data_IF_419019566049
#
_entry.id   IF_419019566049
#
_cell.length_a   1.000
_cell.length_b   1.000
_cell.length_c   1.000
_cell.angle_alpha   90.00
_cell.angle_beta   90.00
_cell.angle_gamma   90.00
#
_symmetry.space_group_name_H-M   'P 1'
#
loop_
_entity.id
_entity.type
_entity.pdbx_description
1 polymer ?
#
# COMPACT_ATOMS: atom_id res chain seq x y z
N UNK A 1 19.34 16.43 13.88
CA UNK A 1 17.37 15.81 12.99
C UNK A 1 17.95 14.72 12.20
N UNK A 2 17.91 14.94 10.88
CA UNK A 2 18.23 14.03 9.91
C UNK A 2 19.33 13.47 9.75
N UNK A 3 20.32 13.83 10.73
CA UNK A 3 22.05 13.59 10.63
C UNK A 3 21.65 12.15 11.95
N UNK A 4 20.67 11.95 12.80
CA UNK A 4 21.25 10.72 13.72
C UNK A 4 20.49 9.30 12.83
N UNK A 5 19.59 9.79 12.23
CA UNK A 5 19.34 8.30 11.41
C UNK A 5 20.35 7.59 9.70
N UNK A 6 20.65 8.66 9.36
CA UNK A 6 22.22 8.62 8.67
C UNK A 6 23.30 8.16 9.20
N UNK A 7 23.71 8.65 10.31
CA UNK A 7 24.79 8.20 11.52
C UNK A 7 24.48 6.72 11.82
N UNK A 8 23.23 6.47 12.61
CA UNK A 8 22.94 5.16 12.82
C UNK A 8 23.32 4.21 11.61
N UNK A 9 22.82 4.24 10.40
CA UNK A 9 23.07 3.54 9.22
C UNK A 9 24.38 3.41 8.82
N UNK A 10 25.42 4.01 9.26
CA UNK A 10 26.27 4.27 8.72
C UNK A 10 27.69 3.54 10.43
N UNK A 11 26.70 3.70 11.35
CA UNK A 11 27.70 3.32 12.72
C UNK A 11 26.73 1.97 13.65
N UNK A 12 26.06 1.48 13.31
CA UNK A 12 24.98 1.00 13.49
C UNK A 12 24.65 -0.57 13.12
N UNK A 13 25.06 -1.07 12.82
CA UNK A 13 25.19 -2.57 11.75
C UNK A 13 23.64 -3.47 11.96
N UNK A 14 23.62 -3.43 13.32
CA UNK A 14 22.06 -3.88 13.39
C UNK A 14 20.85 -2.97 12.64
N UNK A 15 21.17 -2.11 12.67
CA UNK A 15 19.96 -1.69 12.15
C UNK A 15 19.70 -1.90 10.43
N UNK A 16 20.80 -1.52 9.33
CA UNK A 16 20.42 -1.73 7.96
C UNK A 16 20.72 -3.45 7.83
N UNK A 17 21.32 -4.21 9.02
CA UNK A 17 20.83 -5.47 8.96
C UNK A 17 19.59 -5.79 9.06
N UNK A 18 19.01 -5.29 9.71
CA UNK A 18 17.21 -5.88 10.61
C UNK A 18 16.59 -5.35 8.73
N UNK A 19 16.93 -4.74 8.17
CA UNK A 19 16.44 -4.37 6.62
C UNK A 19 16.80 -5.70 5.84
N UNK A 20 18.00 -5.94 5.77
CA UNK A 20 18.69 -6.45 4.74
C UNK A 20 17.74 -8.01 5.14
N UNK A 21 18.07 -8.12 6.25
CA UNK A 21 17.26 -9.99 6.42
C UNK A 21 15.95 -9.77 6.28
N UNK A 22 15.23 -8.86 6.49
CA UNK A 22 13.57 -9.06 5.84
C UNK A 22 13.90 -9.02 4.39
N UNK A 23 14.58 -8.85 3.85
CA UNK A 23 14.18 -8.43 1.99
C UNK A 23 15.33 -9.83 1.25
N UNK A 24 15.58 -10.68 2.44
CA UNK A 24 16.23 -11.95 1.66
C UNK A 24 17.62 -11.62 1.31
N UNK A 25 18.33 -10.57 1.55
CA UNK A 25 19.94 -9.78 1.15
C UNK A 25 19.86 -9.36 -0.33
N UNK A 26 18.40 -8.73 -0.78
CA UNK A 26 18.45 -8.42 -1.90
C UNK A 26 18.75 -6.89 -1.12
N UNK A 27 20.16 -6.85 -1.86
CA UNK A 27 20.77 -5.44 -0.82
C UNK A 27 19.72 -3.51 -2.00
N UNK A 28 19.57 -4.23 -3.57
CA UNK A 28 18.78 -3.06 -4.29
C UNK A 28 17.29 -3.03 -3.80
N UNK A 29 16.68 -3.89 -3.57
CA UNK A 29 15.23 -3.62 -2.79
C UNK A 29 15.93 -3.22 -1.06
N UNK A 30 16.29 -3.28 -0.47
CA UNK A 30 16.63 -3.05 1.02
C UNK A 30 16.91 -1.89 0.60
N UNK A 31 17.90 -1.46 -0.10
CA UNK A 31 18.20 0.12 -0.25
C UNK A 31 17.43 1.06 -0.78
N UNK A 32 16.28 0.73 -1.60
CA UNK A 32 15.24 1.54 -1.72
C UNK A 32 14.11 1.19 -0.52
N UNK A 33 13.68 0.11 -0.18
CA UNK A 33 12.95 0.52 1.26
C UNK A 33 13.86 1.17 2.38
N UNK A 34 15.17 1.30 2.68
CA UNK A 34 15.78 2.27 3.98
C UNK A 34 15.34 3.50 3.40
N UNK A 35 15.57 3.92 1.88
CA UNK A 35 15.70 5.37 1.55
C UNK A 35 14.03 5.70 1.86
N UNK A 36 13.07 5.32 1.71
CA UNK A 36 11.57 5.37 2.02
C UNK A 36 11.15 5.68 3.48
N UNK A 37 12.02 4.56 4.49
CA UNK A 37 11.98 4.84 5.43
C UNK A 37 12.54 5.63 6.19
N UNK A 38 13.86 6.60 5.43
CA UNK A 38 13.88 7.60 6.16
C UNK A 38 13.09 8.79 5.62
N UNK A 39 12.98 8.77 4.57
CA UNK A 39 11.77 9.93 3.97
C UNK A 39 10.61 9.70 4.77
N UNK A 40 9.68 8.49 5.69
CA UNK A 40 8.92 8.42 6.07
C UNK A 40 9.01 9.06 7.61
N UNK A 41 10.27 8.75 8.10
CA UNK A 41 10.13 9.08 9.51
C UNK A 41 10.59 10.18 9.50
N UNK A 42 11.19 10.65 8.62
CA UNK A 42 11.01 12.73 8.72
C UNK A 42 9.81 13.09 8.55
N UNK A 43 9.34 12.88 7.79
CA UNK A 43 7.66 13.09 7.14
C UNK A 43 6.54 13.07 8.32
N UNK A 44 6.66 11.76 9.36
CA UNK A 44 5.84 11.39 10.23
C UNK A 44 6.30 12.16 11.46
N UNK A 45 7.78 12.37 11.49
CA UNK A 45 8.43 12.92 12.91
C UNK A 45 8.61 12.13 14.02
N UNK A 46 9.12 11.26 13.75
CA UNK A 46 9.58 9.88 14.25
C UNK A 46 10.22 10.29 15.80
N UNK A 47 11.11 11.45 16.04
CA UNK A 47 11.97 11.44 16.90
C UNK A 47 11.36 12.72 18.20
N UNK A 48 10.05 13.32 17.39
CA UNK A 48 9.17 14.20 17.75
C UNK A 48 7.92 13.60 18.17
N UNK A 49 7.79 12.68 18.15
CA UNK A 49 6.34 12.18 19.19
C UNK A 49 6.46 12.45 20.64
N UNK A 50 5.30 13.53 20.53
CA UNK A 50 5.64 14.18 22.29
C UNK A 50 4.50 13.30 23.00
N UNK A 51 5.17 12.71 24.39
CA UNK A 51 4.55 11.80 25.17
C UNK A 51 3.84 12.90 25.59
N UNK A 52 3.65 14.12 25.95
CA UNK A 52 1.81 14.88 26.21
C UNK A 52 0.98 14.57 25.62
N UNK A 53 1.14 14.42 23.67
CA UNK A 53 0.12 14.57 22.99
C UNK A 53 -0.62 12.82 23.22
N UNK A 54 0.27 11.83 23.32
CA UNK A 54 -0.49 10.69 23.86
C UNK A 54 -0.70 10.51 25.08
N UNK A 55 -0.82 10.89 26.10
CA UNK A 55 -1.48 11.11 27.46
C UNK A 55 -3.03 10.36 27.60
N UNK A 56 -3.80 11.16 26.37
CA UNK A 56 -4.96 10.67 26.92
C UNK A 56 -5.08 8.87 25.93
N UNK A 57 -4.43 8.82 24.88
CA UNK A 57 -4.91 7.05 24.66
C UNK A 57 -3.92 6.42 25.81
N UNK A 58 -2.57 6.73 26.44
CA UNK A 58 -1.84 5.85 27.16
C UNK A 58 -2.68 5.29 28.11
N UNK A 59 -3.67 7.14 28.81
CA UNK A 59 -4.48 7.25 30.66
C UNK A 59 -5.32 5.66 30.24
N UNK A 60 -6.30 5.79 28.93
CA UNK A 60 -6.87 4.76 28.79
C UNK A 60 -6.35 3.28 28.48
N UNK A 61 -5.18 2.68 28.38
CA UNK A 61 -4.20 2.12 28.21
C UNK A 61 -4.68 1.67 26.53
N UNK A 62 -4.91 2.52 25.59
CA UNK A 62 -4.88 1.81 23.98
C UNK A 62 -3.68 0.92 23.65
N UNK A 63 -2.34 1.26 24.12
CA UNK A 63 -1.27 0.19 23.77
C UNK A 63 -0.04 0.40 24.55
N UNK A 64 0.65 -0.73 25.19
CA UNK A 64 1.85 -0.52 26.02
C UNK A 64 2.73 -1.94 25.31
N UNK A 65 3.55 -1.89 26.09
CA UNK A 65 4.44 -3.14 26.03
C UNK A 65 4.62 -3.33 27.60
N UNK A 66 4.38 -5.10 27.51
CA UNK A 66 4.46 -5.87 28.79
C UNK A 66 4.41 -7.28 28.20
N UNK A 67 5.53 -7.53 29.51
CA UNK A 67 5.49 -9.18 29.36
C UNK A 67 6.26 -9.72 28.00
N UNK A 68 6.13 -11.27 27.92
CA UNK A 68 6.94 -12.11 27.09
C UNK A 68 5.84 -12.90 26.65
N UNK A 69 5.74 -13.21 24.68
CA UNK A 69 5.48 -14.13 24.70
C UNK A 69 6.19 -15.90 24.83
N UNK A 70 5.70 -17.23 24.80
CA UNK A 70 6.04 -18.26 25.03
C UNK A 70 7.33 -18.43 24.34
N UNK A 71 7.95 -17.64 23.18
CA UNK A 71 8.94 -17.81 22.41
C UNK A 71 10.12 -16.64 22.90
N UNK A 72 10.09 -15.55 24.04
CA UNK A 72 10.89 -14.65 24.90
C UNK A 72 10.17 -13.49 24.17
N UNK A 73 9.44 -13.22 22.61
CA UNK A 73 9.46 -11.99 22.20
C UNK A 73 8.97 -11.25 23.36
N UNK A 74 9.24 -9.65 23.34
CA UNK A 74 8.75 -8.70 23.74
C UNK A 74 6.78 -8.44 23.22
N UNK A 75 5.71 -8.06 23.99
CA UNK A 75 4.43 -7.69 23.67
C UNK A 75 4.19 -7.17 24.00
N UNK A 76 3.53 -6.51 22.63
CA UNK A 76 2.54 -5.13 22.21
C UNK A 76 1.32 -5.38 22.60
N UNK A 77 0.53 -4.88 23.54
CA UNK A 77 -0.67 -5.18 23.90
C UNK A 77 -1.33 -4.27 23.21
N UNK A 78 -2.51 -4.15 22.39
CA UNK A 78 -3.03 -3.03 21.38
C UNK A 78 -4.95 -3.35 21.90
N UNK A 79 -5.14 -2.71 22.65
CA UNK A 79 -6.55 -3.10 23.41
C UNK A 79 -7.51 -2.10 22.39
N UNK A 80 -8.30 -2.53 21.46
CA UNK A 80 -9.13 -2.08 20.78
C UNK A 80 -10.28 -1.69 20.91
N UNK A 81 -10.79 -1.84 22.29
CA UNK A 81 -12.19 -1.52 22.73
C UNK A 81 -11.74 -0.14 23.09
N UNK A 82 -10.49 0.32 23.32
CA UNK A 82 -10.56 1.63 23.74
C UNK A 82 -9.85 2.73 22.45
N UNK A 83 -9.99 1.96 21.33
CA UNK A 83 -9.68 2.44 19.63
C UNK A 83 -11.25 3.48 19.77
N UNK A 84 -10.76 4.73 19.23
CA UNK A 84 -11.91 5.49 18.56
C UNK A 84 -11.13 5.86 17.14
N UNK A 85 -12.29 5.35 16.34
CA UNK A 85 -11.90 5.73 15.09
C UNK A 85 -11.78 7.17 14.52
N UNK A 86 -10.84 8.02 14.16
CA UNK A 86 -10.99 9.02 13.67
C UNK A 86 -10.16 9.87 14.57
N UNK A 87 -10.17 8.90 15.91
CA UNK A 87 -8.95 9.74 17.07
C UNK A 87 -7.36 10.25 16.58
N UNK A 88 -7.28 11.32 16.66
CA UNK A 88 -5.73 11.88 16.60
C UNK A 88 -4.85 10.78 17.36
N UNK A 89 -3.51 11.01 16.89
CA UNK A 89 -2.42 10.50 17.24
C UNK A 89 -2.27 8.92 18.13
N UNK A 90 -3.59 7.73 17.29
CA UNK A 90 -3.36 6.76 17.73
C UNK A 90 -2.28 5.77 17.17
N UNK A 91 -1.79 6.12 15.87
CA UNK A 91 -1.24 6.26 14.92
C UNK A 91 0.18 6.33 15.78
N UNK A 92 0.73 7.46 15.95
CA UNK A 92 1.84 8.03 16.45
C UNK A 92 1.97 7.22 17.91
N UNK A 93 0.98 6.61 18.26
CA UNK A 93 1.34 6.16 19.67
C UNK A 93 1.94 4.14 19.41
N UNK A 94 1.18 3.98 18.37
CA UNK A 94 2.01 2.57 18.11
C UNK A 94 3.54 2.70 17.41
N UNK A 95 3.78 3.79 16.79
CA UNK A 95 4.64 4.57 16.41
C UNK A 95 5.92 4.86 17.65
N UNK A 96 5.49 5.25 18.73
CA UNK A 96 6.09 5.71 19.44
C UNK A 96 6.34 4.49 20.88
N UNK A 97 5.82 3.23 20.43
CA UNK A 97 5.81 1.73 21.08
C UNK A 97 7.28 0.94 20.25
N UNK A 98 7.28 0.95 18.76
CA UNK A 98 7.76 0.06 18.13
C UNK A 98 9.54 0.83 18.01
N UNK A 99 9.25 2.21 17.92
CA UNK A 99 10.35 3.17 17.90
C UNK A 99 11.13 3.10 18.70
N UNK A 100 10.52 2.72 20.39
CA UNK A 100 11.31 2.60 21.54
C UNK A 100 11.87 1.36 21.76
N UNK A 101 11.22 0.49 21.38
CA UNK A 101 11.95 -1.01 21.46
C UNK A 101 12.14 -1.32 20.50
N UNK A 102 12.46 -1.39 19.18
CA UNK A 102 13.49 -1.28 17.96
C UNK A 102 14.69 -0.66 18.66
N UNK A 103 14.44 0.39 19.01
CA UNK A 103 16.10 1.15 18.87
C UNK A 103 16.61 1.00 20.96
N UNK A 104 15.68 0.27 21.16
CA UNK A 104 16.05 0.30 22.86
C UNK A 104 16.60 -1.50 22.93
N UNK A 105 16.00 -2.08 22.61
CA UNK A 105 16.92 -3.77 22.07
C UNK A 105 17.21 -3.95 20.58
N UNK A 106 17.26 -3.14 19.65
CA UNK A 106 18.14 -3.63 18.62
C UNK A 106 17.51 -4.64 17.66
N UNK A 107 16.43 -4.50 17.29
CA UNK A 107 15.65 -4.83 16.53
C UNK A 107 14.97 -6.31 17.32
N UNK A 108 15.10 -6.48 18.00
CA UNK A 108 14.87 -7.78 19.15
C UNK A 108 12.89 -8.00 18.50
N UNK A 109 12.87 -9.77 18.84
CA UNK A 109 11.53 -9.56 18.52
C UNK A 109 10.59 -8.93 18.99
N UNK A 110 9.22 -8.94 18.44
CA UNK A 110 7.94 -8.28 19.18
C UNK A 110 6.88 -9.21 18.65
N UNK A 111 6.19 -9.62 19.93
CA UNK A 111 4.54 -10.00 19.53
C UNK A 111 3.66 -8.83 19.52
N UNK A 112 3.23 -8.63 18.24
CA UNK A 112 1.89 -8.06 18.17
C UNK A 112 0.11 -8.49 18.97
N UNK A 113 -0.07 -7.75 19.58
CA UNK A 113 -1.59 -8.56 20.41
C UNK A 113 -2.52 -7.81 20.50
N UNK A 114 -3.28 -7.91 19.20
CA UNK A 114 -4.71 -7.37 19.15
C UNK A 114 -5.76 -7.91 20.03
N UNK A 115 -5.99 -7.12 21.41
CA UNK A 115 -6.99 -7.55 22.00
C UNK A 115 -8.33 -7.16 21.81
N UNK A 116 -9.11 -7.89 21.16
CA UNK A 116 -10.44 -7.45 20.65
C UNK A 116 -11.57 -7.70 21.60
N UNK A 117 -11.16 -7.86 22.78
CA UNK A 117 -12.30 -8.35 23.93
C UNK A 117 -13.16 -7.01 24.38
N UNK A 118 -14.30 -7.16 23.91
CA UNK A 118 -15.65 -6.46 23.78
C UNK A 118 -15.35 -5.55 22.86
N UNK A 119 -14.22 -5.97 21.96
CA UNK A 119 -14.22 -4.70 20.59
C UNK A 119 -15.53 -4.62 20.09
N UNK A 120 -16.27 -4.17 19.52
CA UNK A 120 -17.35 -3.78 18.47
C UNK A 120 -17.04 -3.52 17.03
N UNK A 121 -18.11 -3.50 15.96
CA UNK A 121 -17.57 -2.47 14.77
C UNK A 121 -17.17 -0.86 14.77
N UNK A 122 -17.61 -0.54 15.81
CA UNK A 122 -17.57 1.08 16.45
C UNK A 122 -15.49 1.31 16.37
N UNK A 123 -15.45 -0.11 16.93
CA UNK A 123 -13.64 0.35 16.86
C UNK A 123 -13.12 -0.35 16.12
N UNK A 124 -13.21 -0.76 15.13
CA UNK A 124 -13.00 -1.61 13.98
C UNK A 124 -12.05 -0.73 13.17
N UNK A 125 -11.34 -0.66 13.53
CA UNK A 125 -10.25 0.78 12.04
C UNK A 125 -9.31 0.03 11.44
N UNK A 126 -10.11 -0.27 10.74
CA UNK A 126 -9.18 -1.08 9.48
C UNK A 126 -7.73 -0.44 8.77
N UNK A 127 -8.02 1.08 8.91
CA UNK A 127 -6.95 1.55 8.13
C UNK A 127 -6.19 2.14 9.06
N UNK A 128 -5.99 2.05 10.69
CA UNK A 128 -5.27 1.88 11.52
C UNK A 128 -4.55 0.63 11.90
N UNK A 129 -5.40 -0.39 11.71
CA UNK A 129 -4.21 -2.19 11.47
C UNK A 129 -3.50 -2.07 10.50
N UNK A 130 -3.93 -1.69 9.03
CA UNK A 130 -3.39 -1.50 7.76
C UNK A 130 -2.00 -0.79 7.83
N UNK A 131 -2.22 0.48 8.61
CA UNK A 131 -0.46 1.07 9.13
C UNK A 131 0.33 0.64 9.97
N UNK A 132 -0.28 -0.30 10.74
CA UNK A 132 0.45 -0.54 12.04
C UNK A 132 1.26 -2.12 11.30
N UNK A 133 0.62 -3.23 10.55
CA UNK A 133 1.06 -4.15 9.65
C UNK A 133 2.50 -3.43 8.37
N UNK A 134 1.60 -2.06 7.37
CA UNK A 134 2.86 -1.46 6.89
C UNK A 134 3.78 -1.12 7.30
N UNK A 135 3.72 -0.75 8.92
CA UNK A 135 5.05 -0.06 9.25
C UNK A 135 5.93 -1.15 10.00
N UNK A 136 5.41 -2.67 10.67
CA UNK A 136 5.88 -3.54 10.64
C UNK A 136 6.56 -3.98 9.32
N UNK A 137 5.96 -3.67 8.28
CA UNK A 137 6.37 -4.67 6.49
C UNK A 137 8.13 -3.45 6.35
N UNK A 138 7.79 -2.11 6.83
CA UNK A 138 8.06 -1.18 5.73
C UNK A 138 9.45 -0.24 6.69
N UNK A 139 8.91 -0.05 8.14
CA UNK A 139 9.65 0.47 8.22
C UNK A 139 10.35 0.29 10.17
N UNK A 140 9.69 -0.58 10.87
CA UNK A 140 10.07 -1.84 11.57
C UNK A 140 10.34 -3.10 11.09
N UNK A 141 10.85 -3.75 10.37
CA UNK A 141 11.42 -4.99 9.56
C UNK A 141 11.99 -5.75 10.36
N UNK A 142 11.77 -7.46 10.52
CA UNK A 142 12.39 -8.08 11.23
C UNK A 142 12.21 -8.32 12.57
N UNK A 143 11.49 -7.69 13.02
CA UNK A 143 10.86 -7.83 14.57
C UNK A 143 9.82 -8.02 15.09
N UNK A 144 8.87 -8.49 13.95
CA UNK A 144 7.21 -8.65 14.14
C UNK A 144 7.43 -10.57 13.97
N UNK A 145 7.18 -10.98 14.93
CA UNK A 145 7.56 -12.65 15.14
C UNK A 145 6.09 -13.37 15.57
N UNK A 146 4.73 -12.85 15.92
CA UNK A 146 3.74 -13.15 16.00
C UNK A 146 2.68 -11.78 15.90
N UNK A 147 1.66 -12.23 15.43
CA UNK A 147 0.30 -11.42 15.37
C UNK A 147 -0.83 -11.95 16.02
N UNK A 148 -0.97 -11.87 17.23
CA UNK A 148 -2.27 -12.54 17.51
C UNK A 148 -3.65 -11.93 17.76
N UNK A 149 -4.41 -12.34 17.28
CA UNK A 149 -5.92 -11.56 17.11
C UNK A 149 -6.67 -12.09 18.49
N UNK A 150 -6.48 -11.70 19.61
CA UNK A 150 -7.38 -12.07 21.37
C UNK A 150 -9.04 -11.96 21.17
N UNK A 151 -9.68 -13.14 21.49
CA UNK A 151 -10.93 -12.89 21.52
C UNK A 151 -11.89 -12.16 19.87
N UNK A 152 -11.23 -12.66 19.12
CA UNK A 152 -12.17 -12.37 17.84
C UNK A 152 -13.31 -12.14 17.66
N UNK A 153 -14.05 -10.96 17.14
CA UNK A 153 -15.35 -11.02 17.31
C UNK A 153 -15.50 -11.89 15.88
N UNK A 154 -16.78 -12.86 15.73
CA UNK A 154 -17.09 -13.56 14.73
C UNK A 154 -17.83 -12.93 13.67
N UNK A 155 -17.98 -11.53 13.82
CA UNK A 155 -18.62 -10.57 12.88
C UNK A 155 -17.88 -9.58 11.92
N UNK A 156 -16.78 -10.01 12.20
CA UNK A 156 -15.47 -9.29 11.73
C UNK A 156 -14.77 -10.04 10.81
N UNK A 157 -14.96 -11.60 10.27
CA UNK A 157 -14.57 -12.60 9.77
C UNK A 157 -14.21 -11.58 7.50
N UNK A 158 -14.94 -10.91 7.40
CA UNK A 158 -14.45 -9.64 6.56
C UNK A 158 -13.32 -9.10 6.28
N UNK A 159 -13.17 -8.35 7.79
CA UNK A 159 -12.25 -7.66 8.08
C UNK A 159 -10.54 -8.51 8.17
N UNK A 160 -10.88 -9.67 8.75
CA UNK A 160 -9.23 -10.22 8.45
C UNK A 160 -9.25 -10.50 6.91
N UNK A 161 -10.37 -11.19 6.55
CA UNK A 161 -9.94 -11.78 4.83
C UNK A 161 -9.42 -10.24 4.27
N UNK A 162 -9.43 -9.17 4.80
CA UNK A 162 -8.90 -7.61 3.76
C UNK A 162 -7.61 -7.54 4.20
N UNK A 163 -7.39 -7.87 5.77
CA UNK A 163 -6.18 -7.66 6.01
C UNK A 163 -4.70 -8.64 5.55
N UNK A 164 -5.22 -10.10 5.54
CA UNK A 164 -4.53 -10.83 4.73
C UNK A 164 -3.52 -10.32 3.24
N UNK A 165 -4.79 -9.03 2.44
CA UNK A 165 -4.43 -9.18 1.24
C UNK A 165 -3.39 -7.76 1.63
N UNK A 166 -3.11 -7.87 2.85
CA UNK A 166 -1.99 -6.32 3.03
C UNK A 166 -0.78 -7.23 3.79
N UNK A 167 -0.75 -8.13 3.96
CA UNK A 167 0.27 -9.19 4.45
C UNK A 167 1.01 -10.10 3.19
N UNK A 168 2.02 -10.14 3.12
CA UNK A 168 3.01 -10.86 2.19
C UNK A 168 2.68 -12.12 3.14
N UNK A 169 2.68 -13.43 2.22
CA UNK A 169 2.59 -14.77 2.51
C UNK A 169 3.69 -14.97 3.60
N UNK A 170 4.10 -15.10 3.73
CA UNK A 170 5.53 -14.62 5.06
C UNK A 170 4.19 -14.49 6.89
N UNK A 171 4.20 -12.89 5.89
CA UNK A 171 3.57 -12.26 7.32
C UNK A 171 2.54 -12.89 7.44
N UNK A 172 1.25 -13.07 6.77
CA UNK A 172 0.50 -14.35 7.12
C UNK A 172 -0.02 -15.09 7.68
N UNK A 173 1.50 -16.14 7.70
CA UNK A 173 1.53 -16.81 8.68
C UNK A 173 1.76 -16.77 10.19
N UNK A 174 2.49 -15.60 10.32
CA UNK A 174 2.13 -15.06 11.69
C UNK A 174 0.71 -14.70 12.33
N UNK A 175 0.23 -14.48 11.51
CA UNK A 175 -1.29 -13.89 11.97
C UNK A 175 -2.21 -15.85 12.47
N UNK A 176 -2.67 -15.34 13.85
CA UNK A 176 -3.04 -16.22 14.70
C UNK A 176 -4.40 -16.30 15.74
N UNK A 177 -5.26 -17.00 15.46
CA UNK A 177 -6.66 -16.13 15.97
C UNK A 177 -6.70 -16.78 17.28
N UNK A 178 -6.65 -16.37 18.58
CA UNK A 178 -6.18 -16.38 19.91
C UNK A 178 -7.89 -16.40 20.80
N UNK A 179 -8.69 -17.43 20.94
CA UNK A 179 -9.18 -17.43 22.46
C UNK A 179 -8.67 -17.68 23.85
N UNK A 180 -9.42 -17.31 24.89
CA UNK A 180 -9.00 -17.31 26.06
C UNK A 180 -8.70 -18.51 26.59
N UNK A 181 -9.38 -19.24 26.29
CA UNK A 181 -8.69 -21.14 25.79
C UNK A 181 -7.42 -21.44 25.70
N UNK A 182 -7.33 -20.69 25.10
CA UNK A 182 -5.82 -20.79 24.23
C UNK A 182 -4.64 -20.09 24.15
N UNK A 183 -4.96 -18.93 25.00
CA UNK A 183 -3.76 -17.73 25.16
C UNK A 183 -2.74 -18.56 25.68
N UNK A 184 -2.69 -19.22 26.59
CA UNK A 184 -1.36 -19.86 27.51
C UNK A 184 -0.53 -20.91 26.72
N UNK A 185 -1.23 -20.85 25.22
CA UNK A 185 0.02 -21.71 24.25
C UNK A 185 0.53 -20.36 23.49
N UNK A 186 0.79 -19.00 23.95
CA UNK A 186 1.55 -18.04 23.41
C UNK A 186 1.67 -17.56 23.83
N UNK A 187 1.34 -17.02 25.58
CA UNK A 187 1.72 -16.07 26.42
C UNK A 187 1.34 -16.87 28.09
N UNK A 188 2.74 -16.81 28.53
CA UNK A 188 2.84 -17.66 29.99
C UNK A 188 1.58 -16.67 30.75
N UNK A 189 1.39 -17.63 31.71
CA UNK A 189 0.35 -17.36 32.60
C UNK A 189 0.51 -16.48 33.49
N UNK A 190 2.09 -16.00 33.72
CA UNK A 190 2.35 -14.38 34.75
C UNK A 190 2.18 -13.19 33.73
N UNK A 191 2.27 -13.70 32.40
CA UNK A 191 1.88 -12.09 31.63
C UNK A 191 0.63 -12.56 30.86
N UNK A 192 -0.21 -13.22 31.17
CA UNK A 192 -1.57 -13.03 30.86
C UNK A 192 -2.20 -12.67 32.02
N UNK A 193 -3.54 -11.17 31.42
CA UNK A 193 -3.91 -10.68 32.97
C UNK A 193 -4.94 -11.67 33.61
N UNK A 194 -5.37 -11.13 34.61
CA UNK A 194 -5.92 -12.23 35.47
C UNK A 194 -7.42 -12.09 34.83
N UNK A 195 -8.29 -11.36 34.07
CA UNK A 195 -9.56 -11.25 33.57
C UNK A 195 -9.34 -11.90 32.23
N UNK A 196 -8.40 -12.50 31.54
CA UNK A 196 -8.00 -13.51 31.11
C UNK A 196 -7.63 -14.72 31.04
N UNK A 197 -7.78 -15.15 32.38
CA UNK A 197 -7.84 -16.46 33.49
C UNK A 197 -6.09 -16.44 33.76
N UNK A 198 -5.22 -15.33 33.53
CA UNK A 198 -3.84 -15.62 33.98
C UNK A 198 -3.56 -15.14 35.42
N UNK A 199 -2.04 -14.68 35.55
CA UNK A 199 -1.53 -14.30 36.83
C UNK A 199 -0.98 -12.83 36.72
N UNK A 200 -0.80 -12.21 35.65
CA UNK A 200 -0.63 -10.85 35.76
C UNK A 200 -1.57 -10.09 36.70
N UNK A 201 -1.22 -9.17 37.18
CA UNK A 201 -1.71 -7.97 37.56
C UNK A 201 -1.24 -6.55 37.42
N UNK A 202 -0.64 -6.61 36.19
CA UNK A 202 -0.38 -5.60 35.74
C UNK A 202 -1.59 -4.59 35.27
N UNK A 203 -1.39 -3.10 35.83
CA UNK A 203 -1.91 -2.29 34.81
C UNK A 203 -1.26 -1.10 34.75
N UNK A 204 -1.61 -1.08 33.03
CA UNK A 204 0.00 -0.03 32.40
C UNK A 204 -0.70 1.68 33.33
N UNK A 205 -0.07 2.05 33.72
CA UNK A 205 -0.06 3.42 34.73
C UNK A 205 1.25 4.41 33.84
N UNK A 206 0.83 5.79 33.55
CA UNK A 206 1.35 6.94 33.60
C UNK A 206 2.84 6.73 34.29
N UNK A 207 2.71 6.36 35.58
CA UNK A 207 3.95 6.43 36.58
C UNK A 207 4.73 5.16 36.19
N UNK A 208 4.56 4.24 35.65
CA UNK A 208 5.36 2.93 35.15
C UNK A 208 6.02 3.44 33.78
N UNK A 209 5.64 4.53 33.01
CA UNK A 209 6.15 4.93 31.55
C UNK A 209 7.07 5.97 32.38
N UNK A 210 6.71 6.86 33.31
CA UNK A 210 7.93 7.49 33.90
C UNK A 210 9.11 6.87 34.12
N UNK A 211 8.65 5.41 35.40
CA UNK A 211 9.96 5.13 35.71
C UNK A 211 11.24 4.72 34.07
N UNK A 212 10.46 3.99 33.46
CA UNK A 212 10.95 3.74 32.38
C UNK A 212 11.84 4.75 31.21
N UNK A 213 11.61 6.49 31.51
CA UNK A 213 11.97 7.16 30.82
C UNK A 213 13.67 7.16 31.51
N UNK A 214 14.97 7.34 30.70
CA UNK A 214 15.84 7.28 31.67
C UNK A 214 15.97 8.94 32.57
N UNK A 215 16.64 9.14 33.51
CA UNK A 215 16.91 10.34 34.04
C UNK A 215 17.45 11.32 32.87
N UNK A 216 17.23 12.43 32.80
CA UNK A 216 18.40 13.20 31.65
C UNK A 216 19.32 13.42 33.14
N UNK A 217 20.69 13.38 32.63
CA UNK A 217 21.62 13.98 33.80
C UNK A 217 21.29 15.39 33.53
N UNK A 218 21.40 16.17 34.83
CA UNK A 218 21.30 17.55 33.75
C UNK A 218 22.71 18.22 33.40
N UNK A 219 22.11 18.63 32.07
CA UNK A 219 23.38 19.25 31.24
C UNK A 219 23.97 20.17 32.00
N UNK A 220 24.92 20.37 31.92
CA UNK A 220 25.96 21.67 32.35
C UNK A 220 26.06 22.29 31.02
N UNK A 221 24.87 23.74 31.20
CA UNK A 221 25.48 25.13 30.48
C UNK A 221 25.47 25.14 29.21
N UNK A 222 24.61 25.78 28.17
CA UNK A 222 25.00 26.28 27.07
C UNK A 222 26.14 27.08 26.61
N UNK A 223 27.53 26.61 26.49
CA UNK A 223 28.37 27.95 26.06
C UNK A 223 28.31 27.67 24.05
N UNK A 224 28.06 29.26 24.15
CA UNK A 224 27.47 29.63 22.96
C UNK A 224 28.87 29.58 21.91
N UNK A 225 28.91 28.72 20.90
CA UNK A 225 30.29 29.08 19.73
C UNK A 225 29.79 29.15 18.68
N UNK A 226 29.41 30.35 18.11
CA UNK A 226 29.19 30.67 16.54
C UNK A 226 30.45 30.59 15.93
N UNK A 227 30.25 29.47 15.08
CA UNK A 227 31.21 29.48 13.78
C UNK A 227 30.59 28.99 13.04
N UNK A 228 30.28 29.94 11.46
CA UNK A 228 30.81 29.54 10.36
C UNK A 228 30.38 28.44 9.45
N UNK A 229 28.99 29.03 8.88
CA UNK A 229 28.88 28.23 7.88
C UNK A 229 29.86 28.38 6.36
N UNK A 230 30.15 26.82 5.72
CA UNK A 230 30.96 26.36 5.03
C UNK A 230 30.06 26.00 3.54
N UNK A 231 29.80 26.16 3.20
CA UNK A 231 29.41 25.40 1.45
C UNK A 231 30.53 24.52 0.69
N UNK A 232 30.03 23.38 0.89
CA UNK A 232 30.56 22.48 -0.19
C UNK A 232 29.69 21.93 -0.75
N UNK A 233 29.63 22.37 -1.95
CA UNK A 233 29.04 21.71 -2.99
C UNK A 233 29.86 19.96 -3.61
N UNK A 234 28.74 18.60 -3.31
CA UNK A 234 29.40 17.86 -3.61
C UNK A 234 28.81 17.46 -4.83
N UNK A 235 29.13 17.05 -5.96
CA UNK A 235 28.58 16.73 -7.20
C UNK A 235 29.16 15.89 -7.51
N UNK A 236 28.56 14.53 -7.19
CA UNK A 236 29.08 13.20 -8.19
C UNK A 236 27.73 12.47 -8.63
N UNK A 237 27.00 12.76 -9.83
CA UNK A 237 26.31 11.21 -10.33
C UNK A 237 27.12 10.26 -10.91
N UNK A 238 26.41 9.09 -9.80
CA UNK A 238 26.45 7.80 -10.56
C UNK A 238 25.38 7.34 -10.45
N UNK A 239 24.45 6.95 -11.57
CA UNK A 239 23.00 6.46 -12.23
C UNK A 239 23.56 5.07 -11.96
N UNK A 240 22.88 4.48 -10.79
CA UNK A 240 22.64 2.91 -10.44
C UNK A 240 21.29 2.91 -11.25
N UNK A 241 21.23 1.98 -11.92
CA UNK A 241 20.22 1.43 -12.69
C UNK A 241 19.41 0.46 -11.20
N UNK A 242 18.37 1.02 -10.46
CA UNK A 242 17.48 0.53 -9.94
C UNK A 242 16.40 0.10 -10.57
N UNK A 243 16.09 -1.26 -9.96
CA UNK A 243 14.64 -1.76 -10.46
C UNK A 243 13.60 -1.50 -9.36
N UNK A 244 12.73 -0.45 -10.57
CA UNK A 244 11.13 0.24 -9.71
C UNK A 244 10.30 -1.15 -8.42
N UNK A 245 10.89 -0.80 -7.39
CA UNK A 245 10.18 -1.28 -6.56
C UNK A 245 8.97 -0.38 -6.29
N UNK A 246 7.58 -1.33 -6.84
CA UNK A 246 6.44 -0.41 -6.57
C UNK A 246 5.70 -0.26 -4.92
N UNK A 247 6.14 0.98 -4.10
CA UNK A 247 5.73 1.46 -2.95
C UNK A 247 4.07 1.55 -3.23
N UNK A 248 2.99 0.94 -2.31
CA UNK A 248 1.71 1.40 -2.12
C UNK A 248 1.60 2.59 -1.87
N UNK A 249 1.56 3.15 -2.53
CA UNK A 249 1.24 4.93 -2.56
C UNK A 249 -0.17 5.17 -1.49
N UNK A 250 0.00 5.51 -0.49
CA UNK A 250 -0.64 5.97 0.05
C UNK A 250 -1.39 7.71 -0.33
N UNK A 251 -2.16 7.88 -0.11
CA UNK A 251 -2.61 9.75 -0.36
C UNK A 251 -2.52 10.54 0.56
N UNK A 252 -1.23 11.23 0.82
CA UNK A 252 -0.78 11.72 1.78
C UNK A 252 -0.99 12.78 0.89
N UNK A 253 -2.08 14.07 1.56
CA UNK A 253 -2.62 15.07 1.18
C UNK A 253 -1.85 16.10 2.12
N UNK A 254 -0.55 16.56 1.72
CA UNK A 254 0.18 17.74 2.15
C UNK A 254 0.73 18.69 0.92
N UNK A 255 0.53 19.38 0.75
CA UNK A 255 0.69 20.53 -0.14
C UNK A 255 2.18 20.87 -0.30
N UNK A 256 2.74 21.12 -1.39
CA UNK A 256 4.18 21.75 -2.13
C UNK A 256 3.81 22.44 -2.82
N UNK A 257 3.96 23.47 -3.21
CA UNK A 257 4.33 24.47 -4.22
C UNK A 257 4.92 24.56 -5.39
N UNK A 258 4.44 24.19 -6.97
CA UNK A 258 4.26 24.03 -8.16
C UNK A 258 5.67 25.02 -8.79
N UNK A 259 6.46 24.25 -9.44
CA UNK A 259 6.98 25.51 -10.01
C UNK A 259 6.73 25.37 -12.06
N UNK A 260 6.82 26.28 -12.69
CA UNK A 260 6.01 25.92 -13.93
C UNK A 260 7.06 25.34 -14.87
N UNK A 261 6.60 24.22 -16.37
CA UNK A 261 7.20 24.86 -17.54
C UNK A 261 5.50 24.20 -18.16
N UNK A 262 6.10 24.58 -19.62
CA UNK A 262 4.65 24.89 -20.65
C UNK A 262 4.31 23.75 -21.02
N UNK A 263 3.27 23.22 -21.76
CA UNK A 263 2.59 21.57 -22.20
C UNK A 263 3.35 21.40 -23.99
N UNK A 264 3.70 20.06 -23.49
CA UNK A 264 3.44 19.11 -24.71
C UNK A 264 2.20 18.15 -24.67
N UNK A 265 1.52 18.05 -25.72
CA UNK A 265 0.03 16.95 -25.85
C UNK A 265 0.89 15.49 -25.80
N UNK A 266 -0.21 14.80 -24.84
CA UNK A 266 0.06 13.48 -24.60
C UNK A 266 0.95 13.15 -23.44
N UNK A 267 0.72 13.51 -22.29
CA UNK A 267 0.92 13.01 -20.93
C UNK A 267 1.29 11.76 -20.79
N UNK A 268 1.84 10.74 -21.79
CA UNK A 268 2.14 9.42 -21.72
C UNK A 268 3.09 8.94 -20.43
N UNK A 269 3.87 10.32 -19.61
CA UNK A 269 4.74 9.84 -18.57
C UNK A 269 3.47 8.95 -17.49
N UNK A 270 4.15 7.72 -17.22
CA UNK A 270 4.17 6.88 -16.12
C UNK A 270 3.71 5.59 -16.76
N UNK A 271 3.21 5.68 -18.64
CA UNK A 271 2.82 4.14 -19.04
C UNK A 271 4.24 3.43 -18.94
N UNK A 272 4.18 1.84 -18.03
CA UNK A 272 5.35 0.96 -18.76
C UNK A 272 5.63 0.87 -19.72
N UNK A 273 6.95 0.55 -20.21
CA UNK A 273 6.79 0.26 -21.72
C UNK A 273 6.79 -0.91 -22.25
N UNK A 274 6.56 -2.33 -21.32
CA UNK A 274 5.51 -3.05 -21.67
C UNK A 274 4.43 -3.07 -22.26
N UNK A 275 3.66 -1.77 -21.79
CA UNK A 275 1.97 -1.54 -22.26
C UNK A 275 1.46 -0.74 -23.51
N UNK A 276 2.96 -0.11 -23.78
CA UNK A 276 3.26 0.61 -24.82
C UNK A 276 2.32 0.16 -26.14
N UNK A 277 2.96 -0.63 -26.52
CA UNK A 277 1.97 -1.62 -27.66
C UNK A 277 0.23 -1.39 -27.58
N UNK A 278 0.18 -2.11 -26.57
CA UNK A 278 -1.06 -1.88 -26.31
C UNK A 278 -1.82 -0.52 -25.75
N UNK A 279 -1.47 -0.15 -25.60
CA UNK A 279 -2.07 1.60 -25.59
C UNK A 279 -1.84 1.88 -27.20
N UNK A 280 -0.71 1.80 -27.53
CA UNK A 280 -1.03 2.24 -29.16
C UNK A 280 -1.97 1.41 -30.21
N UNK A 281 -2.13 -0.05 -30.04
CA UNK A 281 -3.28 -0.41 -30.76
C UNK A 281 -4.47 -0.45 -30.19
N UNK A 282 -5.01 0.24 -28.94
CA UNK A 282 -5.72 0.78 -28.66
C UNK A 282 -6.43 2.47 -29.17
N UNK A 283 -5.31 3.37 -29.10
CA UNK A 283 -5.40 4.53 -29.55
C UNK A 283 -6.15 4.16 -31.83
N UNK A 284 -5.62 3.61 -32.29
CA UNK A 284 -5.69 2.83 -33.04
C UNK A 284 -6.68 2.16 -34.00
N UNK A 285 -7.50 1.90 -32.62
CA UNK A 285 -8.78 1.26 -32.92
C UNK A 285 -9.90 1.77 -33.82
N UNK A 286 -10.57 0.90 -34.18
CA UNK A 286 -11.97 1.89 -35.17
C UNK A 286 -13.16 2.77 -33.91
N UNK A 287 -13.74 3.30 -34.52
CA UNK A 287 -14.38 4.26 -33.99
C UNK A 287 -15.34 3.49 -33.03
N UNK A 288 -16.03 2.26 -33.60
CA UNK A 288 -16.98 1.13 -32.58
C UNK A 288 -16.80 0.98 -31.61
N UNK A 289 -15.45 0.67 -31.28
CA UNK A 289 -15.07 0.36 -30.44
C UNK A 289 -14.72 1.13 -29.17
N UNK A 290 -15.00 2.41 -29.28
CA UNK A 290 -14.75 3.70 -28.32
C UNK A 290 -16.88 3.43 -27.78
N UNK A 291 -16.83 4.01 -26.55
CA UNK A 291 -17.79 3.56 -26.28
C UNK A 291 -17.79 6.19 -26.25
N UNK A 292 -19.11 6.51 -27.01
CA UNK A 292 -19.23 8.05 -26.74
C UNK A 292 -20.14 8.35 -25.81
N UNK A 293 -19.78 8.58 -24.56
CA UNK A 293 -21.20 9.05 -23.53
C UNK A 293 -20.73 10.65 -23.04
N UNK A 294 -21.57 11.44 -23.95
CA UNK A 294 -21.78 12.46 -23.87
C UNK A 294 -20.16 13.54 -23.82
N UNK A 295 -19.63 13.95 -22.95
CA UNK A 295 -18.31 14.44 -23.21
C UNK A 295 -17.06 13.71 -23.33
N UNK A 296 -17.42 12.05 -23.31
CA UNK A 296 -16.17 11.70 -22.91
C UNK A 296 -16.43 10.32 -23.73
N UNK A 297 -14.95 10.15 -24.61
CA UNK A 297 -14.80 8.76 -25.15
C UNK A 297 -14.16 7.54 -24.59
N UNK A 298 -14.75 6.49 -24.51
CA UNK A 298 -14.03 5.40 -23.62
C UNK A 298 -13.62 4.25 -24.86
N UNK A 299 -12.23 3.88 -24.71
CA UNK A 299 -12.30 2.66 -25.28
C UNK A 299 -11.20 1.68 -24.16
N UNK A 300 -11.41 0.51 -23.96
CA UNK A 300 -12.80 0.09 -24.73
C UNK A 300 -13.72 -0.09 -24.46
N UNK A 301 -15.32 -0.44 -25.45
CA UNK A 301 -16.62 0.30 -25.27
C UNK A 301 -17.20 -0.75 -24.14
N UNK A 302 -17.21 -1.92 -24.09
CA UNK A 302 -18.37 -2.57 -23.27
C UNK A 302 -17.71 -4.09 -21.89
N UNK A 303 -15.89 -4.10 -22.74
CA UNK A 303 -15.42 -5.20 -22.07
C UNK A 303 -13.99 -5.24 -21.88
N UNK A 304 -13.45 -5.06 -20.94
CA UNK A 304 -11.96 -5.38 -21.07
C UNK A 304 -11.65 -6.57 -20.26
N UNK A 305 -10.47 -6.89 -21.52
CA UNK A 305 -9.99 -8.42 -21.23
C UNK A 305 -8.66 -8.24 -21.24
N UNK A 306 -8.57 -8.75 -20.10
CA UNK A 306 -7.38 -8.66 -18.99
C UNK A 306 -6.16 -9.66 -19.90
N UNK A 307 -4.59 -9.74 -20.35
CA UNK A 307 -3.80 -10.19 -20.94
C UNK A 307 -2.57 -10.66 -20.11
N UNK A 308 -1.78 -11.44 -20.63
CA UNK A 308 -0.84 -11.87 -20.15
C UNK A 308 0.20 -11.18 -20.87
N UNK A 309 1.08 -9.96 -20.73
CA UNK A 309 2.06 -9.42 -21.27
C UNK A 309 3.29 -9.58 -21.03
N UNK A 310 4.28 -10.36 -21.66
CA UNK A 310 5.58 -10.01 -21.32
C UNK A 310 6.24 -8.95 -20.76
N UNK A 311 6.50 -8.91 -19.34
CA UNK A 311 7.38 -7.88 -18.80
C UNK A 311 6.36 -7.59 -17.60
N UNK A 312 5.01 -7.83 -17.50
CA UNK A 312 4.21 -7.97 -16.34
C UNK A 312 3.61 -9.21 -15.66
N UNK A 313 3.92 -9.01 -14.52
CA UNK A 313 3.63 -10.41 -13.53
C UNK A 313 2.25 -10.45 -13.37
N UNK A 314 1.65 -9.53 -13.59
CA UNK A 314 -0.14 -9.56 -13.29
C UNK A 314 -0.65 -9.74 -15.14
N UNK A 315 -2.18 -10.19 -15.10
CA UNK A 315 -2.66 -10.01 -16.00
C UNK A 315 -3.25 -8.62 -16.04
N UNK A 316 -3.29 -7.80 -17.50
CA UNK A 316 -3.14 -6.36 -17.85
C UNK A 316 -4.16 -6.00 -18.64
N UNK A 317 -4.92 -5.11 -18.71
CA UNK A 317 -5.32 -4.52 -20.17
C UNK A 317 -5.31 -2.81 -19.88
N UNK A 318 -5.84 -2.20 -20.59
CA UNK A 318 -5.36 -0.44 -20.89
C UNK A 318 -6.67 0.36 -21.15
N UNK A 319 -7.51 1.07 -20.12
CA UNK A 319 -8.35 1.96 -20.51
C UNK A 319 -7.92 2.77 -21.06
N UNK A 320 -8.60 3.86 -21.79
CA UNK A 320 -7.95 4.95 -22.78
C UNK A 320 -9.52 5.76 -23.16
N UNK A 321 -9.15 6.90 -22.22
CA UNK A 321 -10.30 8.26 -21.58
C UNK A 321 -9.62 9.06 -22.84
N UNK A 322 -10.49 9.90 -23.28
CA UNK A 322 -10.66 10.86 -24.43
C UNK A 322 -11.40 12.16 -24.03
N UNK A 323 -11.08 13.03 -23.80
CA UNK A 323 -12.09 14.45 -23.03
C UNK A 323 -12.39 14.52 -24.39
N UNK A 324 -13.82 14.99 -24.79
CA UNK A 324 -14.22 15.61 -25.76
C UNK A 324 -14.62 17.40 -25.77
N UNK A 325 -14.94 17.13 -24.30
CA UNK A 325 -15.30 18.49 -24.08
C UNK A 325 -14.23 19.37 -23.57
N UNK A 326 -15.12 21.03 -23.81
CA UNK A 326 -14.43 22.32 -23.67
C UNK A 326 -13.23 22.29 -22.09
N UNK A 327 -14.06 21.89 -21.41
CA UNK A 327 -13.33 21.84 -20.13
C UNK A 327 -12.93 20.43 -19.72
N UNK A 328 -12.37 20.69 -18.45
CA UNK A 328 -11.62 19.78 -17.91
C UNK A 328 -12.60 18.50 -17.48
N UNK A 329 -12.48 17.40 -17.14
CA UNK A 329 -13.11 15.83 -16.97
C UNK A 329 -12.58 15.54 -15.46
N UNK A 330 -13.10 15.59 -14.81
CA UNK A 330 -12.46 14.84 -13.62
C UNK A 330 -13.05 13.20 -13.55
N UNK A 331 -12.13 12.20 -13.42
CA UNK A 331 -13.29 10.79 -13.55
C UNK A 331 -12.04 10.11 -12.04
N UNK A 332 -13.25 8.74 -11.75
CA UNK A 332 -13.11 8.09 -10.76
C UNK A 332 -13.06 6.76 -11.39
N UNK A 333 -12.33 5.52 -11.25
CA UNK A 333 -12.96 4.28 -11.23
C UNK A 333 -13.15 3.77 -10.04
N UNK A 334 -13.84 2.99 -10.28
CA UNK A 334 -14.51 1.88 -9.08
C UNK A 334 -14.71 0.79 -9.80
N UNK A 335 -14.03 -0.67 -8.98
CA UNK A 335 -14.15 -2.05 -9.65
C UNK A 335 -15.19 -2.59 -8.00
N UNK A 336 -15.94 -3.58 -8.74
CA UNK A 336 -16.63 -4.50 -8.33
C UNK A 336 -15.83 -5.22 -6.52
N UNK A 337 -14.46 -5.47 -7.27
CA UNK A 337 -13.83 -6.48 -6.07
C UNK A 337 -12.25 -5.96 -5.95
N UNK A 338 -12.26 -4.85 -5.23
CA UNK A 338 -10.84 -3.93 -5.35
C UNK A 338 -9.74 -4.62 -4.93
N UNK A 339 -9.91 -5.79 -3.88
CA UNK A 339 -8.78 -6.86 -4.10
C UNK A 339 -8.79 -7.34 -4.50
N UNK A 340 -8.89 -7.76 -6.24
CA UNK A 340 -8.40 -8.24 -6.74
C UNK A 340 -7.76 -7.67 -7.93
N UNK A 341 -8.41 -6.37 -8.15
CA UNK A 341 -7.58 -5.18 -9.79
C UNK A 341 -6.80 -4.42 -9.03
N UNK A 342 -6.03 -3.92 -9.49
CA UNK A 342 -5.09 -3.15 -9.20
C UNK A 342 -5.13 -1.83 -10.35
N UNK A 343 -6.06 -0.82 -9.88
CA UNK A 343 -5.94 0.41 -11.15
C UNK A 343 -5.46 1.61 -11.02
N UNK A 344 -4.17 2.32 -12.13
CA UNK A 344 -3.34 3.28 -12.15
C UNK A 344 -3.72 3.69 -13.50
N UNK A 345 -3.98 5.00 -13.07
CA UNK A 345 -4.23 6.07 -12.07
C UNK A 345 -5.88 5.51 -11.48
N UNK A 346 -6.22 5.28 -10.35
CA UNK A 346 -7.56 5.01 -10.41
C UNK A 346 -8.98 6.68 -10.06
N UNK A 347 -7.91 7.94 -10.01
CA UNK A 347 -8.92 9.00 -10.55
C UNK A 347 -7.84 9.88 -11.09
N UNK A 348 -8.25 10.90 -11.52
CA UNK A 348 -7.72 12.07 -12.16
C UNK A 348 -8.63 12.94 -12.68
N UNK A 349 -7.86 13.87 -13.68
CA UNK A 349 -8.25 15.02 -14.08
C UNK A 349 -7.53 15.11 -15.86
N UNK A 350 -8.50 15.06 -16.65
CA UNK A 350 -8.37 15.18 -18.01
C UNK A 350 -8.13 16.69 -18.61
N UNK A 351 -7.59 17.33 -19.07
CA UNK A 351 -7.62 18.56 -19.63
C UNK A 351 -8.31 18.36 -21.14
N UNK A 352 -8.90 19.28 -21.64
CA UNK A 352 -10.16 19.46 -23.12
C UNK A 352 -9.13 19.01 -23.84
N UNK A 353 -9.32 17.96 -24.90
CA UNK A 353 -8.82 17.24 -26.19
C UNK A 353 -7.39 16.36 -25.83
N UNK A 354 -7.44 16.13 -23.62
CA UNK A 354 -6.39 14.98 -24.03
C UNK A 354 -6.70 13.85 -24.27
N UNK A 355 -5.86 12.80 -23.63
CA UNK A 355 -6.09 11.43 -23.37
C UNK A 355 -5.39 10.64 -22.14
N UNK A 356 -6.04 10.31 -21.68
CA UNK A 356 -5.38 9.50 -20.59
C UNK A 356 -5.43 7.73 -20.31
N UNK A 357 -4.43 7.03 -19.99
CA UNK A 357 -4.40 6.20 -20.09
C UNK A 357 -4.41 5.17 -18.54
N UNK A 358 -5.48 4.54 -18.35
CA UNK A 358 -5.75 4.11 -17.23
C UNK A 358 -5.46 2.61 -17.51
N UNK A 359 -4.42 1.89 -16.62
CA UNK A 359 -4.28 0.72 -16.73
C UNK A 359 -5.07 -0.15 -14.89
N UNK A 360 -5.55 -1.43 -15.91
CA UNK A 360 -6.20 -2.31 -14.90
C UNK A 360 -5.48 -3.90 -15.18
N UNK A 361 -4.62 -3.89 -13.83
CA UNK A 361 -3.97 -5.42 -13.42
C UNK A 361 -5.03 -6.57 -12.89
N UNK A 362 -5.10 -7.29 -12.94
CA UNK A 362 -6.07 -8.40 -11.95
C UNK A 362 -4.41 -9.41 -11.48
N UNK A 363 -4.33 -9.29 -10.28
CA UNK A 363 -3.42 -9.92 -9.44
C UNK A 363 -3.80 -11.75 -10.01
N UNK A 364 -2.70 -11.90 -10.01
CA UNK A 364 -2.65 -13.61 -10.34
C UNK A 364 -3.22 -14.87 -9.36
N UNK A 365 -3.49 -14.44 -8.08
CA UNK A 365 -4.23 -15.31 -7.38
C UNK A 365 -5.82 -15.03 -7.59
N UNK A 366 -6.07 -14.39 -8.52
CA UNK A 366 -8.04 -13.91 -8.56
C UNK A 366 -8.08 -14.64 -9.98
N UNK A 367 -7.24 -14.58 -10.80
CA UNK A 367 -7.37 -15.41 -11.93
C UNK A 367 -8.65 -16.29 -12.65
N UNK A 368 -8.95 -16.81 -11.54
CA UNK A 368 -10.35 -17.96 -11.20
C UNK A 368 -11.73 -17.08 -11.30
N UNK A 369 -11.76 -16.05 -10.70
CA UNK A 369 -12.81 -15.03 -10.38
C UNK A 369 -13.37 -14.32 -11.13
N UNK A 370 -12.51 -13.92 -12.11
CA UNK A 370 -12.61 -12.52 -13.38
C UNK A 370 -14.41 -12.84 -13.81
N UNK A 371 -15.22 -13.54 -14.59
CA UNK A 371 -16.27 -13.45 -15.24
C UNK A 371 -16.97 -12.79 -14.86
N UNK A 372 -17.12 -12.24 -13.59
CA UNK A 372 -18.52 -11.44 -12.60
C UNK A 372 -18.08 -10.04 -12.25
N UNK A 373 -16.66 -9.68 -12.54
CA UNK A 373 -16.45 -8.41 -12.01
C UNK A 373 -16.24 -7.62 -13.11
N UNK A 374 -16.93 -5.92 -12.24
CA UNK A 374 -17.11 -5.09 -13.52
C UNK A 374 -16.24 -3.87 -12.92
N UNK A 375 -16.39 -2.74 -13.65
CA UNK A 375 -15.40 -1.46 -13.52
C UNK A 375 -16.24 -0.38 -14.17
N UNK A 376 -16.10 0.34 -13.00
CA UNK A 376 -17.55 1.55 -13.32
C UNK A 376 -16.99 2.93 -13.49
N UNK A 377 -16.43 3.09 -14.19
CA UNK A 377 -15.97 4.98 -14.52
C UNK A 377 -17.16 5.74 -14.27
N UNK A 378 -16.76 6.74 -13.36
CA UNK A 378 -17.41 7.95 -12.87
C UNK A 378 -17.04 9.22 -13.55
N UNK A 379 -17.07 10.27 -14.54
CA UNK A 379 -16.77 11.34 -14.53
C UNK A 379 -17.87 12.67 -14.45
N UNK A 380 -17.02 13.79 -14.62
CA UNK A 380 -18.30 14.87 -14.49
C UNK A 380 -16.68 15.95 -15.05
N UNK A 381 -17.60 16.66 -15.74
CA UNK A 381 -17.22 18.08 -16.29
C UNK A 381 -16.56 19.02 -15.20
N UNK A 382 -15.78 19.49 -15.29
CA UNK A 382 -14.82 20.72 -13.81
C UNK A 382 -14.34 22.03 -14.37
N UNK A 383 -14.42 23.17 -13.92
CA UNK A 383 -13.78 24.48 -14.30
C UNK A 383 -12.49 24.62 -13.83
N UNK A 384 -12.43 23.27 -12.62
CA UNK A 384 -11.06 23.52 -11.70
C UNK A 384 -10.15 22.78 -12.33
N UNK A 385 -8.74 23.91 -12.08
CA UNK A 385 -7.41 23.18 -12.51
C UNK A 385 -7.33 22.59 -10.71
N UNK A 386 -6.88 20.80 -10.77
CA UNK A 386 -6.13 20.52 -9.96
C UNK A 386 -6.14 20.53 -8.58
N UNK A 387 -6.91 20.25 -7.75
CA UNK A 387 -6.82 19.80 -6.57
C UNK A 387 -8.11 19.32 -5.50
N UNK A 388 -9.40 19.35 -6.23
CA UNK A 388 -10.66 19.43 -5.63
C UNK A 388 -10.52 17.79 -5.47
N UNK A 389 -11.71 17.49 -4.14
CA UNK A 389 -11.77 15.71 -3.77
C UNK A 389 -12.87 15.61 -5.02
N UNK A 390 -12.91 15.12 -5.90
CA UNK A 390 -13.70 14.55 -6.62
C UNK A 390 -15.08 14.11 -6.35
N UNK A 391 -15.46 13.72 -4.98
CA UNK A 391 -16.62 13.80 -4.25
C UNK A 391 -17.07 14.84 -3.98
N UNK A 392 -16.52 16.21 -3.64
CA UNK A 392 -17.23 17.32 -3.95
C UNK A 392 -17.55 17.52 -5.30
N UNK A 393 -16.79 17.70 -6.23
CA UNK A 393 -17.05 17.93 -7.30
C UNK A 393 -18.40 17.36 -7.85
N UNK A 394 -18.17 15.84 -8.11
CA UNK A 394 -19.56 14.82 -7.76
C UNK A 394 -20.29 15.07 -6.97
N UNK A 395 -20.85 15.61 -6.29
CA UNK A 395 -22.07 16.34 -5.25
C UNK A 395 -22.29 17.39 -5.74
N UNK A 396 -21.67 18.58 -5.97
CA UNK A 396 -22.07 19.77 -6.44
C UNK A 396 -22.80 19.94 -7.87
N UNK A 397 -22.33 19.12 -8.81
CA UNK A 397 -22.47 19.18 -10.18
C UNK A 397 -23.72 18.93 -10.84
N UNK A 398 -24.21 19.38 -11.63
CA UNK A 398 -25.91 18.59 -12.22
C UNK A 398 -25.39 17.23 -12.77
N UNK A 399 -26.87 16.88 -13.11
CA UNK A 399 -27.07 15.25 -14.00
C UNK A 399 -26.40 15.29 -15.29
N UNK A 400 -26.47 16.46 -15.61
CA UNK A 400 -26.06 16.55 -17.30
C UNK A 400 -24.77 16.42 -17.06
N UNK A 401 -23.63 17.22 -16.39
CA UNK A 401 -22.50 16.97 -16.13
C UNK A 401 -21.64 16.18 -15.66
N UNK A 402 -22.24 14.95 -15.03
CA UNK A 402 -21.98 13.80 -14.88
C UNK A 402 -22.22 12.48 -15.86
N UNK A 403 -21.28 11.31 -16.03
CA UNK A 403 -21.46 10.37 -16.38
C UNK A 403 -20.68 9.15 -15.87
N UNK A 404 -21.82 8.01 -15.91
CA UNK A 404 -21.27 6.74 -15.46
C UNK A 404 -21.23 5.84 -16.60
N UNK A 405 -20.26 4.64 -16.53
CA UNK A 405 -20.11 3.73 -17.84
C UNK A 405 -19.75 2.52 -16.92
N UNK A 406 -19.72 1.60 -17.71
CA UNK A 406 -19.62 0.42 -16.53
C UNK A 406 -19.20 -0.76 -17.67
N UNK A 407 -17.76 -0.90 -17.53
CA UNK A 407 -16.87 -2.47 -18.36
C UNK A 407 -17.18 -3.58 -17.78
N UNK A 408 -17.14 -4.50 -18.24
CA UNK A 408 -17.24 -6.12 -17.83
C UNK A 408 -15.58 -6.24 -17.76
N UNK A 409 -15.35 -7.24 -17.23
CA UNK A 409 -13.79 -7.38 -17.20
C UNK A 409 -13.84 -9.50 -17.36
N UNK A 410 -13.13 -9.43 -18.68
CA UNK A 410 -12.81 -10.86 -18.90
C UNK A 410 -11.43 -11.40 -18.69
N UNK A 411 -11.27 -12.46 -18.78
CA UNK A 411 -9.49 -13.09 -19.11
C UNK A 411 -9.43 -13.24 -20.72
N UNK A 412 -8.42 -13.30 -21.05
CA UNK A 412 -8.15 -13.81 -22.75
C UNK A 412 -8.26 -15.43 -22.36
N UNK A 413 -8.83 -16.01 -22.92
CA UNK A 413 -8.48 -17.63 -22.87
C UNK A 413 -7.41 -17.92 -23.15
N UNK A 414 -6.48 -18.92 -22.57
CA UNK A 414 -5.19 -19.85 -23.08
C UNK A 414 -4.65 -20.04 -24.48
N UNK A 415 -6.07 -20.04 -25.28
CA UNK A 415 -5.90 -20.92 -26.37
C UNK A 415 -5.60 -19.74 -27.95
N UNK A 416 -5.70 -17.82 -27.46
CA UNK A 416 -5.39 -17.06 -28.47
C UNK A 416 -4.15 -16.39 -28.18
N UNK A 417 -3.10 -17.34 -28.17
CA UNK A 417 -1.82 -16.93 -28.58
C UNK A 417 -1.29 -17.15 -29.76
N UNK A 418 -2.20 -16.73 -30.76
CA UNK A 418 -1.64 -16.63 -32.07
C UNK A 418 -1.64 -15.23 -32.38
N UNK A 419 -0.23 -14.34 -32.22
CA UNK A 419 -0.42 -13.27 -33.12
C UNK A 419 -0.82 -13.65 -34.32
N UNK A 420 -1.69 -13.15 -35.07
CA UNK A 420 -2.19 -12.77 -36.59
C UNK A 420 -1.13 -11.41 -36.69
N UNK A 421 -0.34 -11.52 -36.63
CA UNK A 421 1.18 -10.40 -37.84
C UNK A 421 0.08 -11.29 -39.71
N UNK A 422 -0.63 -10.19 -39.96
CA UNK A 422 -1.16 -10.11 -40.80
C UNK A 422 -0.11 -8.86 -41.32
N UNK A 423 0.98 -8.52 -41.32
CA UNK A 423 1.62 -7.82 -42.87
C UNK A 423 1.93 -8.44 -44.14
N UNK A 424 1.67 -8.59 -45.25
CA UNK A 424 2.21 -9.00 -46.78
C UNK A 424 3.32 -9.28 -46.94
N UNK A 425 3.59 -10.75 -47.32
CA UNK A 425 4.42 -10.48 -48.18
C UNK A 425 4.44 -11.44 -49.23
N UNK A 426 3.95 -11.46 -50.83
CA UNK A 426 4.23 -12.11 -51.36
C UNK A 426 5.03 -13.13 -51.95
N UNK A 427 5.27 -14.74 -51.78
CA UNK A 427 6.07 -15.20 -52.45
C UNK A 427 5.48 -16.84 -53.29
N UNK A 428 5.34 -17.48 -54.20
CA UNK A 428 4.43 -18.49 -55.13
C UNK A 428 5.07 -19.42 -54.89
N UNK A 429 4.22 -20.68 -55.18
CA UNK A 429 3.82 -21.76 -55.76
C UNK A 429 4.92 -23.00 -54.98
N UNK A 430 4.75 -23.85 -54.36
CA UNK A 430 4.36 -25.04 -55.53
C UNK A 430 3.80 -26.11 -54.52
N UNK A 431 2.85 -27.23 -55.15
CA UNK A 431 2.67 -28.15 -54.56
C UNK A 431 3.24 -29.46 -53.78
N UNK A 432 2.63 -29.98 -52.75
CA UNK A 432 2.26 -31.50 -53.07
C UNK A 432 1.55 -32.41 -51.55
N UNK A 433 0.38 -32.62 -51.58
CA UNK A 433 -0.08 -33.96 -51.06
C UNK A 433 0.40 -35.20 -50.27
N UNK A 434 -0.44 -35.54 -49.90
CA UNK A 434 -0.60 -36.93 -48.75
C UNK A 434 -1.07 -36.54 -47.58
N UNK A 435 -2.53 -36.61 -46.94
CA UNK A 435 -3.38 -38.50 -46.53
C UNK A 435 -3.23 -38.90 -45.50
N UNK A 436 -4.18 -39.45 -44.96
CA UNK A 436 -4.47 -39.70 -43.49
C UNK A 436 -3.49 -41.17 -42.99
N UNK A 437 -3.56 -41.33 -41.77
CA UNK A 437 -4.22 -42.16 -40.79
C UNK A 437 -4.11 -42.47 -39.59
N UNK A 438 -4.81 -42.70 -38.94
CA UNK A 438 -4.78 -42.92 -37.42
C UNK A 438 -4.45 -44.25 -37.38
N UNK A 439 -3.73 -44.14 -36.35
CA UNK A 439 -3.52 -45.61 -35.36
C UNK A 439 -3.72 -45.54 -34.00
N UNK A 440 -4.82 -46.50 -33.49
CA UNK A 440 -5.04 -46.36 -32.38
C UNK A 440 -3.97 -47.52 -31.52
N UNK A 441 -3.61 -47.57 -30.31
CA UNK A 441 -3.77 -48.52 -28.98
C UNK A 441 -2.47 -49.75 -28.90
N UNK A 442 -1.86 -49.41 -28.27
CA UNK A 442 -1.27 -49.94 -27.22
C UNK A 442 -1.08 -49.71 -25.94
#
# INVERSE_FOLDING_TARGET
>A
MAKNDLNRIFTEDWWPLSFLFAYHCDVDVTYAVIVECLKWRRSFSVDNISLLELKPLLDRGLAYIHGKDCNGSSILWINMRQHVIGQENSDKLIIYWLERHTMELQAAPITLLFDMSSCCLQNMDLDLIKFIIHSCKYYYPSCLTNLLIFENPGLLKASWMLLRTWMLPEMQRLLQHVKRSSLSAYVPLPYIPERYGGQDNFMFTMDELARCIPLQSPSTECVNHNQQQSDVADNDGTEYFLQSVTFEEEDISRGTSASQLAPSSTKRNGLPQALRPLAEARLNTPAKDYAKVKFLSICPRDELTLNHINGENDMVDVVVLKNDSAKNVAYKIKITSPEKFRVRPSTGTIAPGATEFIRVYLQNEFRNSVPREKLLLMAVETTEEGNENFGNVWKQSSEEARIEHKLRCRLSAENDITFNACLDSTAKESDNNFCASTVSIA
#
